data_IF_570941973540
#
_entry.id   IF_570941973540
#
_cell.length_a   1.000
_cell.length_b   1.000
_cell.length_c   1.000
_cell.angle_alpha   90.00
_cell.angle_beta   90.00
_cell.angle_gamma   90.00
#
_symmetry.space_group_name_H-M   'P 1'
#
loop_
_entity.id
_entity.type
_entity.pdbx_description
1 polymer ?
#
# COMPACT_ATOMS: atom_id res chain seq x y z
N UNK A 1 -24.94 -16.95 16.77
CA UNK A 1 -23.47 -16.88 16.27
C UNK A 1 -22.96 -15.42 16.65
N UNK A 2 -23.84 -14.36 17.60
CA UNK A 2 -23.62 -13.09 17.13
C UNK A 2 -22.52 -13.00 18.23
N UNK A 3 -22.15 -13.42 19.55
CA UNK A 3 -21.31 -13.47 20.31
C UNK A 3 -19.83 -14.39 20.80
N UNK A 4 -19.99 -14.65 18.92
CA UNK A 4 -18.33 -15.67 18.95
C UNK A 4 -17.09 -14.53 18.81
N UNK A 5 -16.28 -14.88 19.67
CA UNK A 5 -15.17 -14.18 19.82
C UNK A 5 -14.15 -13.79 18.48
N UNK A 6 -13.45 -12.38 18.27
CA UNK A 6 -13.10 -12.01 16.86
C UNK A 6 -11.72 -12.78 16.78
N UNK A 7 -11.41 -13.27 15.63
CA UNK A 7 -10.39 -14.21 15.53
C UNK A 7 -8.97 -13.04 15.26
N UNK A 8 -7.65 -12.63 15.64
CA UNK A 8 -7.17 -11.98 15.69
C UNK A 8 -6.73 -11.75 14.02
N UNK A 9 -6.33 -10.75 13.84
CA UNK A 9 -5.64 -10.15 12.01
C UNK A 9 -4.26 -10.32 11.98
N UNK A 10 -3.97 -10.35 10.89
CA UNK A 10 -2.53 -10.23 10.45
C UNK A 10 -2.19 -9.38 9.75
N UNK A 11 -0.65 -8.31 9.99
CA UNK A 11 -0.62 -7.40 9.55
C UNK A 11 0.93 -7.81 8.84
N UNK A 12 1.47 -6.75 8.34
CA UNK A 12 2.51 -6.88 7.25
C UNK A 12 3.62 -5.84 7.20
N UNK A 13 5.17 -5.84 7.90
CA UNK A 13 6.25 -4.88 8.11
C UNK A 13 6.66 -3.66 6.80
N UNK A 14 7.16 -2.72 7.55
CA UNK A 14 6.82 -1.58 6.20
C UNK A 14 8.68 -2.51 6.09
N UNK A 15 8.53 -1.90 4.71
CA UNK A 15 10.22 -2.22 3.85
C UNK A 15 10.60 -0.73 3.84
N UNK A 16 12.31 -0.68 4.28
CA UNK A 16 12.73 0.69 3.79
C UNK A 16 13.74 0.27 2.36
N UNK A 17 13.78 1.22 1.66
CA UNK A 17 14.20 1.52 0.62
C UNK A 17 15.84 1.01 0.68
N UNK A 18 16.54 0.23 0.22
CA UNK A 18 18.19 -0.07 0.56
C UNK A 18 18.78 0.92 0.03
N UNK A 19 18.10 1.95 -1.69
CA UNK A 19 18.91 2.45 -2.32
C UNK A 19 18.66 4.28 -1.52
N UNK A 20 19.42 4.87 -1.61
CA UNK A 20 19.52 6.65 -1.44
C UNK A 20 19.34 7.39 -2.29
N UNK A 21 18.04 7.79 -2.68
CA UNK A 21 17.63 8.18 -4.01
C UNK A 21 18.10 9.84 -3.79
N UNK A 22 18.58 10.73 -4.14
CA UNK A 22 19.06 11.86 -3.64
C UNK A 22 18.63 13.00 -5.28
N UNK A 23 17.19 13.41 -5.41
CA UNK A 23 16.83 14.18 -6.37
C UNK A 23 17.75 14.95 -6.63
N UNK A 24 17.93 16.01 -6.01
CA UNK A 24 18.74 17.64 -6.31
C UNK A 24 19.43 17.55 -7.40
N UNK A 25 20.73 16.12 -7.19
CA UNK A 25 21.72 16.58 -8.33
C UNK A 25 21.37 16.03 -10.30
N UNK A 26 20.54 14.83 -9.81
CA UNK A 26 19.93 14.51 -10.42
C UNK A 26 18.38 15.27 -11.65
N UNK A 27 17.69 15.92 -10.55
CA UNK A 27 16.80 16.80 -11.73
C UNK A 27 17.45 18.29 -11.85
N UNK A 28 18.13 19.07 -11.03
CA UNK A 28 19.23 19.77 -11.52
C UNK A 28 19.95 19.54 -12.85
N UNK A 29 20.35 18.44 -13.18
CA UNK A 29 21.39 18.24 -14.42
C UNK A 29 20.57 17.95 -15.17
N UNK A 30 19.10 17.25 -14.96
CA UNK A 30 18.04 17.24 -15.68
C UNK A 30 17.61 18.75 -16.28
N UNK A 31 16.51 19.60 -15.68
CA UNK A 31 16.92 20.71 -15.77
C UNK A 31 17.76 21.57 -16.68
N UNK A 32 18.91 21.73 -16.19
CA UNK A 32 19.95 22.44 -17.44
C UNK A 32 19.94 21.59 -18.56
N UNK A 33 20.29 20.56 -18.49
CA UNK A 33 20.42 19.33 -20.12
C UNK A 33 19.23 19.79 -21.11
N UNK A 34 17.55 19.53 -20.20
CA UNK A 34 17.07 19.39 -21.39
C UNK A 34 15.51 20.57 -21.34
N UNK A 35 15.81 21.51 -20.20
CA UNK A 35 14.46 22.26 -20.27
C UNK A 35 15.63 24.07 -20.75
N UNK A 36 16.81 23.50 -20.26
CA UNK A 36 18.22 25.15 -20.76
C UNK A 36 17.50 26.41 -19.95
N UNK A 37 16.78 25.70 -18.83
CA UNK A 37 16.75 26.85 -17.66
C UNK A 37 17.90 26.92 -16.38
N UNK A 38 17.63 27.71 -15.65
CA UNK A 38 18.94 27.73 -14.79
C UNK A 38 18.02 27.01 -13.24
N UNK A 39 18.80 25.68 -13.17
CA UNK A 39 18.25 24.87 -11.89
C UNK A 39 18.05 25.28 -10.70
N UNK A 40 18.04 26.46 -10.95
CA UNK A 40 18.22 27.14 -9.18
C UNK A 40 17.00 27.58 -8.68
N UNK A 41 16.28 28.07 -9.57
CA UNK A 41 15.34 28.43 -9.40
C UNK A 41 13.94 27.26 -8.83
N UNK A 42 14.40 25.94 -9.29
CA UNK A 42 13.54 25.11 -8.50
C UNK A 42 13.93 24.60 -7.01
N UNK A 43 14.93 24.77 -6.66
CA UNK A 43 15.60 24.43 -5.50
C UNK A 43 14.24 24.51 -4.03
N UNK A 44 13.37 25.12 -4.69
CA UNK A 44 12.23 25.17 -3.58
C UNK A 44 11.50 23.94 -3.63
N UNK A 45 11.17 23.71 -5.03
CA UNK A 45 10.08 22.46 -5.21
C UNK A 45 10.97 21.11 -4.76
N UNK A 46 12.39 21.45 -4.95
CA UNK A 46 13.38 20.04 -5.33
C UNK A 46 13.21 19.89 -3.44
N UNK A 47 13.11 20.72 -2.63
CA UNK A 47 13.41 20.92 -1.22
C UNK A 47 12.05 20.06 -0.79
N UNK A 48 11.29 20.65 -1.16
CA UNK A 48 9.95 19.78 -1.01
C UNK A 48 9.45 18.62 -1.10
N UNK A 49 10.25 18.14 -2.64
CA UNK A 49 9.96 16.82 -2.73
C UNK A 49 11.15 15.87 -1.73
N UNK A 50 12.22 16.49 -1.41
CA UNK A 50 13.17 15.73 -0.53
C UNK A 50 12.52 15.52 1.24
N UNK A 51 12.10 16.71 1.20
CA UNK A 51 11.40 17.06 2.55
C UNK A 51 10.27 15.63 2.79
N UNK A 52 9.41 15.84 1.47
CA UNK A 52 8.45 14.45 1.56
C UNK A 52 8.82 13.13 1.67
N UNK A 53 10.08 13.05 1.04
CA UNK A 53 10.57 12.05 0.52
C UNK A 53 10.97 11.26 2.01
N UNK A 54 11.50 12.48 2.96
CA UNK A 54 12.08 12.01 4.86
C UNK A 54 11.15 11.52 5.13
N UNK A 55 9.94 12.23 5.38
CA UNK A 55 8.55 12.00 6.17
C UNK A 55 8.28 10.36 5.21
N UNK A 56 7.95 10.20 4.00
CA UNK A 56 7.84 9.19 3.60
C UNK A 56 8.75 7.59 3.69
N UNK A 57 10.24 7.47 3.97
CA UNK A 57 10.58 6.65 4.10
C UNK A 57 10.80 6.09 5.51
N UNK A 58 9.96 7.23 6.61
CA UNK A 58 9.79 6.57 8.00
C UNK A 58 8.43 7.30 8.42
N UNK A 59 7.29 7.07 7.76
CA UNK A 59 5.82 7.54 7.88
C UNK A 59 5.29 6.93 9.26
N UNK A 60 4.46 7.77 9.78
CA UNK A 60 3.17 7.50 10.84
C UNK A 60 2.92 6.20 11.09
N UNK A 61 2.58 5.27 11.94
CA UNK A 61 1.28 4.27 11.95
C UNK A 61 0.56 4.50 11.98
N UNK A 62 -0.53 5.33 11.43
CA UNK A 62 -1.66 5.74 11.36
C UNK A 62 -2.58 6.09 10.03
N UNK A 63 -3.63 6.87 9.99
CA UNK A 63 -4.32 6.89 8.11
C UNK A 63 -3.04 8.32 7.97
N UNK A 64 -2.91 9.20 8.62
CA UNK A 64 -1.75 10.59 8.30
C UNK A 64 -0.26 9.81 7.34
N UNK A 65 -0.05 8.45 7.98
CA UNK A 65 1.19 7.99 7.24
C UNK A 65 0.73 7.18 5.99
N UNK A 66 -0.71 6.90 5.68
CA UNK A 66 -1.04 6.32 4.46
C UNK A 66 -1.12 7.97 3.29
N UNK A 67 -1.98 8.89 4.05
CA UNK A 67 -1.86 10.35 3.20
C UNK A 67 -0.37 10.52 2.70
N UNK A 68 0.97 10.25 3.60
CA UNK A 68 2.03 10.60 3.18
C UNK A 68 2.41 9.69 1.81
N UNK A 69 2.24 8.79 2.42
CA UNK A 69 3.14 7.56 1.70
C UNK A 69 2.10 8.10 -0.04
N UNK A 70 1.07 8.19 -0.25
CA UNK A 70 0.01 8.59 -1.12
C UNK A 70 0.50 9.69 -1.56
N UNK A 71 0.60 10.95 -1.18
CA UNK A 71 1.27 11.85 -1.36
C UNK A 71 2.47 11.85 -2.64
N UNK A 72 3.57 11.55 -1.58
CA UNK A 72 4.87 10.68 -2.03
C UNK A 72 4.70 10.54 -3.20
N UNK A 73 4.25 8.97 -3.45
CA UNK A 73 3.39 8.21 -4.41
C UNK A 73 3.44 9.25 -6.01
N UNK A 74 2.20 9.56 -5.31
CA UNK A 74 1.98 10.89 -6.69
C UNK A 74 2.98 11.62 -7.26
N UNK A 75 3.74 12.10 -6.64
CA UNK A 75 4.55 13.48 -6.75
C UNK A 75 6.26 12.61 -7.61
N UNK A 76 6.33 11.18 -7.31
CA UNK A 76 7.47 9.90 -8.12
C UNK A 76 6.16 9.71 -9.67
N UNK A 77 5.48 9.35 -9.32
CA UNK A 77 4.64 9.02 -10.68
C UNK A 77 4.29 10.60 -11.23
N UNK A 78 4.58 11.65 -11.09
CA UNK A 78 4.24 12.94 -11.95
C UNK A 78 6.04 13.11 -12.45
N UNK A 79 7.15 12.57 -11.55
CA UNK A 79 8.16 12.70 -12.32
C UNK A 79 8.88 11.53 -13.11
N UNK A 80 8.60 11.06 -12.49
CA UNK A 80 8.33 9.41 -13.99
C UNK A 80 7.86 9.90 -14.91
N UNK A 81 6.85 10.75 -15.43
CA UNK A 81 6.25 11.12 -16.24
C UNK A 81 7.29 12.22 -17.11
N UNK A 82 7.37 12.62 -16.61
CA UNK A 82 8.46 13.37 -17.34
C UNK A 82 10.07 13.20 -17.63
N UNK A 83 10.12 12.40 -16.92
CA UNK A 83 11.71 11.91 -17.28
C UNK A 83 11.52 10.67 -17.99
N UNK A 84 12.08 10.45 -19.13
CA UNK A 84 11.83 9.71 -20.34
C UNK A 84 12.61 7.80 -19.93
N UNK A 85 11.48 7.38 -19.26
CA UNK A 85 11.48 5.74 -19.11
C UNK A 85 12.85 5.19 -18.57
N UNK A 86 14.17 6.05 -18.21
CA UNK A 86 15.13 4.90 -17.51
C UNK A 86 15.52 5.33 -16.31
N UNK A 87 14.53 5.69 -15.18
CA UNK A 87 14.94 5.95 -14.05
C UNK A 87 14.80 4.82 -13.08
N UNK A 88 15.34 3.91 -13.52
CA UNK A 88 14.87 2.68 -12.26
C UNK A 88 15.25 2.87 -10.55
N UNK A 89 15.98 3.42 -10.45
CA UNK A 89 15.57 3.85 -8.89
C UNK A 89 14.41 4.64 -8.72
N UNK A 90 13.71 5.61 -9.63
CA UNK A 90 12.34 5.85 -9.49
C UNK A 90 11.22 5.15 -9.64
N UNK A 91 11.69 3.86 -10.09
CA UNK A 91 10.55 2.61 -10.43
C UNK A 91 11.03 2.06 -9.30
N UNK A 92 12.03 1.67 -8.35
CA UNK A 92 11.78 1.03 -7.18
C UNK A 92 11.48 1.84 -6.22
N UNK A 93 11.32 3.46 -5.79
CA UNK A 93 10.92 3.71 -5.23
C UNK A 93 9.73 4.09 -5.51
N UNK A 94 9.10 3.82 -5.89
CA UNK A 94 7.86 3.56 -6.19
C UNK A 94 6.61 2.24 -5.59
N UNK A 95 7.76 1.22 -6.37
CA UNK A 95 7.24 0.32 -5.94
C UNK A 95 7.24 -0.30 -4.14
N UNK A 96 8.40 0.31 -3.66
CA UNK A 96 8.74 0.33 -2.07
C UNK A 96 7.38 0.98 -1.71
N UNK A 97 6.93 2.08 -1.62
CA UNK A 97 6.16 3.04 -1.74
C UNK A 97 4.49 2.39 -1.65
N UNK A 98 4.21 1.81 -3.24
CA UNK A 98 3.48 0.80 -3.15
C UNK A 98 3.07 0.02 -1.76
N UNK A 99 4.06 -0.89 -2.03
CA UNK A 99 4.56 -2.09 -0.97
C UNK A 99 3.86 -1.30 0.53
N UNK A 100 4.56 -0.44 1.15
CA UNK A 100 4.02 0.44 2.23
C UNK A 100 2.91 1.11 2.51
N UNK A 101 2.39 1.15 1.76
CA UNK A 101 0.70 1.53 1.66
C UNK A 101 -0.28 0.36 1.51
N UNK A 102 0.73 -0.75 1.31
CA UNK A 102 0.18 -2.06 1.37
C UNK A 102 -0.08 -2.67 2.83
N UNK A 103 1.37 -2.49 3.12
CA UNK A 103 1.97 -3.15 4.69
C UNK A 103 1.25 -2.63 5.89
N UNK A 104 0.93 -0.62 5.67
CA UNK A 104 0.35 -0.03 6.36
C UNK A 104 -1.57 -0.13 6.48
N UNK A 105 -1.50 -0.05 5.65
CA UNK A 105 -3.50 -0.76 5.66
C UNK A 105 -3.32 -1.73 6.43
N UNK A 106 -2.32 -3.25 6.07
CA UNK A 106 -2.53 -4.29 6.71
C UNK A 106 -2.74 -4.11 8.30
N UNK A 107 -1.69 -3.03 8.94
CA UNK A 107 -1.79 -3.13 10.08
C UNK A 107 -3.01 -2.29 10.93
N UNK A 108 -3.46 -0.76 9.99
CA UNK A 108 -4.67 -0.31 10.12
C UNK A 108 -5.67 -1.73 10.38
N UNK A 109 -6.13 -2.35 9.33
CA UNK A 109 -7.07 -3.12 9.29
C UNK A 109 -7.21 -4.10 10.56
N UNK A 110 -5.43 -4.38 10.75
CA UNK A 110 -5.71 -5.84 12.00
C UNK A 110 -6.17 -4.95 13.28
N UNK A 111 -5.58 -3.94 13.84
CA UNK A 111 -5.89 -3.03 14.62
C UNK A 111 -6.83 -2.30 15.05
N UNK A 112 -8.03 -2.40 13.86
CA UNK A 112 -9.21 -1.65 13.87
C UNK A 112 -10.03 -2.73 14.90
N UNK A 113 -10.84 -2.25 15.26
CA UNK A 113 -12.35 -2.47 16.23
C UNK A 113 -13.86 -3.18 15.84
N UNK A 114 -13.47 -4.80 15.90
CA UNK A 114 -14.71 -5.51 14.86
C UNK A 114 -15.86 -5.52 15.78
N UNK A 115 -15.85 -4.53 17.08
CA UNK A 115 -17.23 -4.52 17.71
C UNK A 115 -18.48 -4.23 17.36
N UNK A 116 -18.21 -3.28 16.40
CA UNK A 116 -19.27 -2.58 15.28
C UNK A 116 -19.20 -2.80 14.10
N UNK A 117 -20.98 -2.32 13.38
CA UNK A 117 -20.65 -2.43 11.90
C UNK A 117 -19.53 -1.39 11.34
N UNK A 118 -19.47 -0.19 11.82
CA UNK A 118 -18.22 0.68 11.22
C UNK A 118 -17.27 0.05 11.56
N UNK A 119 -16.65 -0.53 12.63
CA UNK A 119 -15.23 -0.81 12.89
C UNK A 119 -15.09 -2.39 11.86
N UNK A 120 -16.18 -2.95 11.43
CA UNK A 120 -15.93 -3.87 10.45
C UNK A 120 -15.53 -3.67 9.17
N UNK A 121 -16.58 -2.95 8.70
CA UNK A 121 -16.46 -1.80 7.45
C UNK A 121 -15.11 -1.15 7.36
N UNK A 122 -14.75 -0.48 7.74
CA UNK A 122 -13.48 0.17 8.22
C UNK A 122 -11.79 -0.53 8.03
N UNK A 123 -12.38 -1.94 8.88
CA UNK A 123 -11.24 -3.00 8.50
C UNK A 123 -11.61 -3.69 7.20
N UNK A 124 -12.33 -3.94 7.13
CA UNK A 124 -12.45 -4.47 5.25
C UNK A 124 -11.96 -3.48 4.41
N UNK A 125 -12.30 -2.19 4.30
CA UNK A 125 -11.34 -1.24 3.71
C UNK A 125 -10.34 -1.32 3.67
N UNK A 126 -9.70 -1.24 5.11
CA UNK A 126 -8.57 -1.64 5.41
C UNK A 126 -7.53 -2.68 4.63
N UNK A 127 -8.31 -3.67 4.39
CA UNK A 127 -7.58 -5.20 3.80
C UNK A 127 -7.94 -5.03 2.24
N UNK A 128 -8.98 -4.63 2.49
CA UNK A 128 -8.96 -4.59 0.61
C UNK A 128 -8.16 -3.47 0.01
N UNK A 129 -8.33 -2.01 0.40
CA UNK A 129 -6.02 -1.12 0.09
C UNK A 129 -5.45 -1.82 0.30
N UNK A 130 -5.14 -2.97 1.42
CA UNK A 130 -3.84 -3.26 1.40
C UNK A 130 -3.55 -4.73 0.21
N UNK A 131 -5.11 -5.30 -0.09
CA UNK A 131 -5.29 -6.33 -1.36
C UNK A 131 -4.44 -5.95 -2.73
N UNK A 132 -5.28 -4.90 -3.24
CA UNK A 132 -4.81 -3.71 -4.00
C UNK A 132 -3.94 -3.39 -3.95
N UNK A 133 -3.34 -3.10 -2.77
CA UNK A 133 -1.41 -2.55 -3.14
C UNK A 133 -0.26 -3.38 -3.74
N UNK A 134 -0.76 -4.25 -3.09
CA UNK A 134 0.21 -5.31 -3.36
C UNK A 134 -0.48 -6.26 -4.55
N UNK A 135 -1.17 -6.02 -5.07
CA UNK A 135 -1.29 -6.60 -6.04
C UNK A 135 -0.75 -5.51 -7.56
N UNK A 136 -1.11 -4.37 -7.43
CA UNK A 136 -0.28 -3.36 -8.02
C UNK A 136 1.32 -3.11 -7.84
N UNK A 137 1.40 -3.93 -6.80
CA UNK A 137 3.04 -4.48 -6.74
C UNK A 137 3.44 -5.34 -7.45
N UNK A 138 2.40 -6.65 -7.54
CA UNK A 138 2.83 -7.84 -8.38
C UNK A 138 2.79 -7.35 -9.96
N UNK A 139 1.56 -6.57 -10.45
CA UNK A 139 1.49 -6.52 -11.69
C UNK A 139 2.41 -5.27 -11.91
N UNK A 140 2.68 -4.32 -11.42
CA UNK A 140 3.40 -3.30 -12.38
C UNK A 140 5.20 -3.27 -11.81
N UNK A 141 5.27 -4.12 -10.98
CA UNK A 141 6.17 -3.81 -10.65
C UNK A 141 7.14 -5.37 -10.10
N UNK A 142 6.63 -6.35 -10.68
CA UNK A 142 6.99 -7.67 -10.47
C UNK A 142 9.39 -7.66 -11.05
N UNK A 143 9.34 -7.05 -12.00
CA UNK A 143 10.62 -7.33 -12.01
C UNK A 143 11.58 -6.64 -11.14
N UNK A 144 11.29 -6.16 -10.35
CA UNK A 144 11.63 -4.82 -9.13
C UNK A 144 11.55 -5.81 -7.42
N UNK A 145 10.48 -6.50 -7.54
CA UNK A 145 9.60 -6.80 -6.30
C UNK A 145 10.83 -8.05 -5.88
N UNK A 146 11.77 -8.77 -6.13
CA UNK A 146 12.55 -9.89 -5.53
C UNK A 146 13.88 -9.13 -4.73
N UNK A 147 14.00 -7.32 -4.90
CA UNK A 147 14.69 -7.04 -4.42
C UNK A 147 14.31 -6.31 -3.04
N UNK A 148 13.11 -6.69 -2.28
CA UNK A 148 12.41 -6.44 -1.49
C UNK A 148 11.52 -8.12 -0.16
N UNK A 149 11.30 -8.68 -1.33
CA UNK A 149 10.32 -9.92 -0.91
C UNK A 149 10.33 -10.98 -2.35
N UNK A 150 10.64 -12.14 -2.12
CA UNK A 150 9.93 -12.77 -3.15
C UNK A 150 8.66 -12.53 -3.47
N UNK A 151 7.99 -12.86 -5.05
CA UNK A 151 7.26 -12.39 -5.98
C UNK A 151 5.85 -13.17 -4.83
N UNK A 152 6.08 -14.54 -4.68
CA UNK A 152 4.90 -15.62 -4.11
C UNK A 152 5.16 -14.85 -2.73
N UNK A 153 5.68 -14.26 -1.71
CA UNK A 153 5.18 -13.49 -0.60
C UNK A 153 4.37 -12.21 -0.87
N UNK A 154 5.10 -11.37 -2.06
CA UNK A 154 3.53 -10.58 -1.91
C UNK A 154 2.28 -10.83 -2.68
N UNK A 155 2.22 -11.92 -3.14
CA UNK A 155 0.44 -12.61 -3.52
C UNK A 155 0.33 -13.41 -2.42
N UNK A 156 0.96 -14.03 -1.35
CA UNK A 156 0.82 -14.86 -0.20
C UNK A 156 -0.51 -13.39 0.61
N UNK A 157 0.59 -11.82 0.88
CA UNK A 157 0.26 -10.77 1.30
C UNK A 157 -1.09 -10.58 0.99
N UNK A 158 -1.15 -10.65 -0.73
CA UNK A 158 -2.46 -10.10 -0.96
C UNK A 158 -3.74 -10.90 -0.71
N UNK A 159 -3.84 -12.08 -0.90
CA UNK A 159 -4.08 -13.26 -0.50
C UNK A 159 -4.92 -13.30 1.46
N UNK A 160 -3.65 -13.08 1.96
CA UNK A 160 -4.50 -12.87 3.11
C UNK A 160 -5.23 -11.30 3.62
N UNK A 161 -4.43 -10.60 3.02
CA UNK A 161 -5.72 -9.20 2.91
C UNK A 161 -7.33 -9.83 2.50
N UNK A 162 -6.84 -10.32 1.44
CA UNK A 162 -8.79 -10.33 0.62
C UNK A 162 -9.20 -11.52 1.39
N UNK A 163 -8.48 -12.02 2.14
CA UNK A 163 -9.62 -13.44 2.92
C UNK A 163 -9.97 -12.55 4.41
N UNK A 164 -9.22 -11.78 4.83
CA UNK A 164 -9.23 -11.09 6.63
C UNK A 164 -10.59 -9.72 5.84
N UNK A 165 -10.64 -9.32 4.61
CA UNK A 165 -11.58 -8.37 3.85
C UNK A 165 -13.19 -9.39 3.77
N UNK A 166 -12.77 -10.59 3.30
CA UNK A 166 -14.22 -11.33 3.13
C UNK A 166 -14.50 -11.80 4.81
N UNK A 167 -13.50 -12.43 6.00
CA UNK A 167 -14.19 -12.73 6.87
C UNK A 167 -15.18 -11.06 7.42
N UNK A 168 -14.25 -9.88 7.87
CA UNK A 168 -14.93 -8.96 7.74
C UNK A 168 -16.40 -8.84 7.58
N UNK A 169 -16.53 -8.98 6.19
CA UNK A 169 -18.08 -9.30 5.62
C UNK A 169 -19.17 -10.35 6.25
N UNK A 170 -18.20 -11.62 6.17
CA UNK A 170 -18.86 -12.51 7.01
C UNK A 170 -19.42 -12.53 8.67
N UNK A 171 -18.69 -11.48 9.23
CA UNK A 171 -18.79 -11.08 10.97
C UNK A 171 -19.98 -10.02 10.51
N UNK A 172 -20.19 -9.31 9.44
CA UNK A 172 -20.75 -8.27 9.13
C UNK A 172 -21.94 -8.92 9.00
N UNK A 173 -22.19 -10.07 8.12
CA UNK A 173 -22.88 -10.28 7.65
C UNK A 173 -24.29 -11.46 8.53
N UNK A 174 -23.40 -11.52 9.37
CA UNK A 174 -24.13 -12.44 10.97
C UNK A 174 -23.92 -11.54 11.78
N UNK A 175 -23.67 -10.37 11.99
CA UNK A 175 -24.29 -9.47 12.80
C UNK A 175 -25.81 -8.85 12.54
N UNK A 176 -25.93 -8.40 10.98
CA UNK A 176 -27.17 -8.41 10.17
C UNK A 176 -28.16 -9.32 10.34
N UNK A 177 -28.10 -10.09 10.40
CA UNK A 177 -28.97 -11.42 10.91
C UNK A 177 -29.34 -11.87 8.95
N UNK A 178 -28.42 -11.68 8.39
CA UNK A 178 -28.55 -12.09 6.49
C UNK A 178 -28.90 -13.13 6.49
N UNK A 179 -29.86 -13.50 5.46
CA UNK A 179 -30.18 -15.19 4.89
C UNK A 179 -29.10 -16.14 5.12
N UNK A 180 -29.13 -17.28 5.83
CA UNK A 180 -28.19 -18.29 5.74
C UNK A 180 -27.53 -18.63 4.39
N UNK A 181 -28.30 -18.45 3.15
CA UNK A 181 -27.38 -18.71 2.26
C UNK A 181 -26.41 -17.44 1.74
N UNK A 182 -26.57 -16.12 2.37
CA UNK A 182 -25.95 -14.98 2.29
C UNK A 182 -24.54 -15.41 2.90
N UNK A 183 -25.10 -15.53 4.20
CA UNK A 183 -23.70 -15.95 4.90
C UNK A 183 -23.12 -17.46 4.51
N UNK A 184 -23.61 -18.10 4.47
CA UNK A 184 -22.88 -19.34 3.43
C UNK A 184 -22.07 -19.25 2.20
N UNK A 185 -22.51 -18.04 1.17
CA UNK A 185 -21.45 -17.64 -0.27
C UNK A 185 -20.34 -17.17 0.20
N UNK A 186 -20.77 -15.83 1.67
CA UNK A 186 -19.53 -15.15 1.82
C UNK A 186 -18.26 -16.14 2.58
N UNK A 187 -18.51 -17.07 3.53
CA UNK A 187 -17.84 -18.15 4.32
C UNK A 187 -17.44 -19.10 2.85
N UNK A 188 -17.92 -19.31 1.84
CA UNK A 188 -17.30 -20.27 0.91
C UNK A 188 -16.57 -19.52 0.05
N UNK A 189 -16.86 -18.08 -0.44
CA UNK A 189 -15.09 -17.20 -0.57
C UNK A 189 -14.59 -17.12 0.40
N UNK A 190 -14.67 -17.10 1.24
CA UNK A 190 -13.11 -17.18 2.28
C UNK A 190 -12.47 -18.49 2.48
N UNK A 191 -13.25 -19.53 2.19
CA UNK A 191 -12.67 -21.28 2.13
C UNK A 191 -11.77 -20.99 0.55
N UNK A 192 -12.34 -20.42 -0.39
CA UNK A 192 -11.71 -20.24 -1.58
C UNK A 192 -10.60 -19.79 -1.66
N UNK A 193 -10.54 -18.34 -0.93
CA UNK A 193 -9.15 -17.77 -1.07
C UNK A 193 -8.04 -18.39 -0.09
N UNK A 194 -8.44 -19.17 0.56
CA UNK A 194 -7.08 -19.64 1.81
C UNK A 194 -6.72 -21.10 0.77
N UNK A 195 -7.57 -21.68 0.05
CA UNK A 195 -7.46 -22.86 -0.32
C UNK A 195 -7.02 -22.81 -1.57
N UNK A 196 -7.54 -22.19 -2.86
CA UNK A 196 -6.94 -21.92 -4.01
C UNK A 196 -6.66 -20.29 -4.38
#
# INVERSE_FOLDING_TARGET
MEAAPRLPMISFDLKVSTKITQFSPQLKQYIAAFYNEDPDTYTTEIRSLELLRSSAVRPTVDVTGVQTLKKYYCQLHFLKSRENNSCNDIRMELMVIMFNIGALHSYLGANESRSNPDGMRLACTHFQCAAWAFQCVKEKYHQFVDYIAPIEFVHFYQQVCLAQAQECILEKSMLDNRKATIVGKSLLKLIKILYF
#
